data_IF_691997471676
#
_entry.id   IF_691997471676
#
_cell.length_a   1.000
_cell.length_b   1.000
_cell.length_c   1.000
_cell.angle_alpha   90.00
_cell.angle_beta   90.00
_cell.angle_gamma   90.00
#
_symmetry.space_group_name_H-M   'P 1'
#
loop_
_entity.id
_entity.type
_entity.pdbx_description
1 polymer ?
#
# COMPACT_ATOMS: atom_id res chain seq x y z
N UNK A 1 -8.31 1.90 21.60
CA UNK A 1 -6.64 2.44 22.30
C UNK A 1 -5.57 1.45 21.31
N UNK A 2 -5.85 0.54 22.10
CA UNK A 2 -4.21 -0.37 21.42
C UNK A 2 -3.62 0.49 20.55
N UNK A 3 -4.15 0.23 19.36
CA UNK A 3 -3.71 0.90 17.85
C UNK A 3 -2.96 1.94 17.84
N UNK A 4 -3.75 3.71 18.52
CA UNK A 4 -3.17 4.72 18.75
C UNK A 4 -1.81 4.67 19.49
N UNK A 5 -1.52 3.42 20.05
CA UNK A 5 -0.44 3.32 21.27
C UNK A 5 0.67 2.71 20.32
N UNK A 6 0.05 1.92 19.04
CA UNK A 6 1.22 1.18 18.45
C UNK A 6 1.66 2.21 17.30
N UNK A 7 0.89 3.43 16.76
CA UNK A 7 1.09 4.56 15.81
C UNK A 7 1.86 5.12 16.35
N UNK A 8 1.77 5.88 18.13
CA UNK A 8 3.07 6.53 18.60
C UNK A 8 3.99 6.03 18.84
N UNK A 9 4.00 4.59 18.92
CA UNK A 9 5.64 3.92 19.66
C UNK A 9 6.24 3.90 17.57
N UNK A 10 5.69 3.68 16.80
CA UNK A 10 6.29 3.68 15.71
C UNK A 10 6.54 5.28 15.18
N UNK A 11 5.90 6.13 15.14
CA UNK A 11 6.63 7.58 15.21
C UNK A 11 7.27 8.04 16.07
N UNK A 12 7.67 7.47 17.44
CA UNK A 12 8.31 8.40 18.43
C UNK A 12 9.51 8.48 18.28
N UNK A 13 10.34 7.26 17.11
CA UNK A 13 11.57 8.00 16.88
C UNK A 13 12.17 8.50 15.61
N UNK A 14 10.90 9.07 15.45
CA UNK A 14 10.28 10.42 13.90
C UNK A 14 11.77 9.59 12.50
N UNK A 15 10.67 8.24 12.40
CA UNK A 15 11.43 7.39 11.47
C UNK A 15 11.09 8.04 9.71
N UNK A 16 12.31 7.88 9.02
CA UNK A 16 11.93 8.65 7.65
C UNK A 16 11.08 7.38 6.83
N UNK A 17 10.70 5.74 7.30
CA UNK A 17 9.61 5.01 6.69
C UNK A 17 8.89 4.36 7.57
N UNK A 18 7.92 4.63 8.13
CA UNK A 18 6.62 3.74 8.29
C UNK A 18 5.97 2.92 7.66
N UNK A 19 5.80 1.37 7.92
CA UNK A 19 5.32 -0.05 7.93
C UNK A 19 4.25 -0.22 8.25
N UNK A 20 2.95 -0.15 7.46
CA UNK A 20 1.63 0.22 8.34
C UNK A 20 1.47 -1.25 7.98
N UNK A 21 1.17 -2.55 8.49
CA UNK A 21 0.11 -3.88 7.86
C UNK A 21 -0.64 -4.35 8.25
N UNK A 22 -1.64 -4.25 8.03
CA UNK A 22 -2.92 -3.76 8.21
C UNK A 22 -3.36 -2.87 9.16
N UNK A 23 -3.10 -1.65 9.24
CA UNK A 23 -3.57 -1.28 10.76
C UNK A 23 -4.78 -0.99 11.64
N UNK A 24 -5.46 -1.04 10.91
CA UNK A 24 -7.39 -1.02 11.03
C UNK A 24 -7.99 -2.37 10.78
N UNK A 25 -7.09 -3.64 10.75
CA UNK A 25 -7.84 -5.06 10.50
C UNK A 25 -8.70 -5.30 12.02
N UNK A 26 -9.84 -5.77 11.85
CA UNK A 26 -10.91 -6.05 13.39
C UNK A 26 -11.40 -4.69 13.45
N UNK A 27 -11.37 -3.20 12.90
CA UNK A 27 -11.86 -1.95 13.64
C UNK A 27 -13.54 -1.53 12.90
N UNK A 28 -13.88 -0.98 13.71
CA UNK A 28 -15.54 -0.19 12.82
C UNK A 28 -15.02 0.62 11.73
N UNK A 29 -15.47 1.17 10.61
CA UNK A 29 -15.28 2.35 10.01
C UNK A 29 -15.11 3.58 10.43
N UNK A 30 -15.84 3.74 11.22
CA UNK A 30 -15.69 5.11 11.85
C UNK A 30 -14.06 5.30 12.59
N UNK A 31 -14.50 4.47 13.80
CA UNK A 31 -12.76 4.16 14.16
C UNK A 31 -11.82 3.86 12.98
N UNK A 32 -11.52 2.83 12.01
CA UNK A 32 -11.15 2.97 11.12
C UNK A 32 -10.13 4.53 10.60
N UNK A 33 -11.66 4.98 9.67
CA UNK A 33 -11.22 6.84 9.18
C UNK A 33 -10.72 7.05 10.24
N UNK A 34 -10.46 7.66 11.69
CA UNK A 34 -10.50 8.36 12.72
C UNK A 34 -9.07 7.80 12.80
N UNK A 35 -8.64 6.97 13.07
CA UNK A 35 -7.10 5.97 13.58
C UNK A 35 -6.45 6.58 11.86
N UNK A 36 -6.97 6.53 11.03
CA UNK A 36 -5.93 6.66 9.59
C UNK A 36 -6.02 8.40 9.57
N UNK A 37 -7.31 9.08 9.55
CA UNK A 37 -6.72 10.35 8.93
C UNK A 37 -5.65 10.92 9.81
N UNK A 38 -5.85 10.67 11.42
CA UNK A 38 -4.79 11.28 12.77
C UNK A 38 -3.19 10.41 12.43
N UNK A 39 -3.22 9.13 11.78
CA UNK A 39 -1.95 8.35 11.29
C UNK A 39 -1.34 9.73 9.87
N UNK A 40 -2.40 10.08 9.41
CA UNK A 40 -1.78 10.67 8.00
C UNK A 40 -1.18 12.23 8.21
N UNK A 41 -2.04 12.69 9.19
CA UNK A 41 -1.80 14.23 9.63
C UNK A 41 -0.56 14.08 9.92
N UNK A 42 0.01 13.00 11.18
CA UNK A 42 1.43 12.66 11.90
C UNK A 42 2.36 12.65 11.14
N UNK A 43 1.99 11.61 9.63
CA UNK A 43 3.44 11.73 9.16
C UNK A 43 3.23 12.44 7.54
N UNK A 44 2.49 13.03 7.48
CA UNK A 44 2.68 14.32 6.85
C UNK A 44 3.74 15.44 7.52
N UNK A 45 3.45 15.72 8.71
CA UNK A 45 4.20 16.80 9.75
C UNK A 45 5.14 16.39 9.60
N UNK A 46 5.41 15.23 9.84
CA UNK A 46 7.00 14.76 9.88
C UNK A 46 7.44 14.43 8.91
N UNK A 47 7.33 14.51 7.63
CA UNK A 47 7.75 14.02 6.29
C UNK A 47 8.24 12.83 6.28
N UNK A 48 7.44 11.88 6.62
CA UNK A 48 7.63 10.38 6.95
C UNK A 48 7.13 9.96 5.67
N UNK A 49 7.74 9.21 5.07
CA UNK A 49 6.95 7.89 4.01
C UNK A 49 6.18 6.77 4.88
N UNK A 50 5.19 6.65 3.98
CA UNK A 50 4.37 4.97 4.55
C UNK A 50 4.12 3.59 3.51
N UNK A 51 4.65 2.72 3.97
CA UNK A 51 4.24 1.56 3.27
C UNK A 51 2.74 0.87 4.29
N UNK A 52 2.18 1.14 3.05
CA UNK A 52 0.57 1.21 3.35
C UNK A 52 0.17 -0.64 3.48
N UNK A 53 -0.23 -1.10 3.80
CA UNK A 53 -0.44 -3.28 3.45
C UNK A 53 -1.76 -2.86 3.51
N UNK A 54 -3.10 -3.27 2.93
CA UNK A 54 -4.32 -3.66 3.18
C UNK A 54 -4.77 -4.75 1.75
N UNK A 55 -5.91 -5.43 2.49
CA UNK A 55 -6.68 -6.09 1.53
C UNK A 55 -7.66 -5.07 0.46
N UNK A 56 -7.64 -4.11 1.40
CA UNK A 56 -8.85 -3.12 1.06
C UNK A 56 -8.33 -2.04 -0.27
N UNK A 57 -8.66 -2.39 -1.29
CA UNK A 57 -8.18 -1.43 -2.68
C UNK A 57 -8.64 0.27 -2.42
N UNK A 58 -10.31 0.40 -1.79
CA UNK A 58 -10.79 1.50 -1.64
C UNK A 58 -9.75 2.16 -1.04
N UNK A 59 -9.49 1.69 0.44
CA UNK A 59 -9.24 1.95 1.50
C UNK A 59 -7.57 2.79 0.86
N UNK A 60 -6.61 1.94 0.62
CA UNK A 60 -5.73 1.92 -0.39
C UNK A 60 -5.59 3.10 -1.18
N UNK A 61 -6.32 3.12 -2.16
CA UNK A 61 -6.80 4.92 -3.06
C UNK A 61 -7.08 5.88 -2.57
N UNK A 62 -7.96 5.88 -1.11
CA UNK A 62 -8.00 6.70 0.04
C UNK A 62 -6.77 7.91 0.38
N UNK A 63 -5.65 7.06 0.52
CA UNK A 63 -4.40 6.67 1.53
C UNK A 63 -3.49 7.15 0.86
N UNK A 64 -3.13 6.12 -0.25
CA UNK A 64 -1.79 6.15 -1.06
C UNK A 64 -1.85 7.10 -2.39
N UNK A 65 -0.38 7.80 -2.65
CA UNK A 65 -0.61 8.23 -3.92
C UNK A 65 0.21 7.10 -4.72
N UNK A 66 0.27 6.04 -4.82
CA UNK A 66 0.63 4.90 -5.40
C UNK A 66 0.24 3.63 -4.79
N UNK A 67 -0.30 2.53 -5.87
CA UNK A 67 -0.60 1.19 -5.40
C UNK A 67 0.38 0.43 -6.13
N UNK A 68 0.48 -0.83 -5.17
CA UNK A 68 1.41 -2.21 -6.02
C UNK A 68 0.16 -2.84 -5.67
N UNK A 69 -0.51 -3.92 -6.55
CA UNK A 69 -1.45 -4.81 -6.81
C UNK A 69 -0.57 -6.14 -6.84
N UNK A 70 -0.63 -6.62 -5.59
CA UNK A 70 0.11 -8.30 -5.44
C UNK A 70 -0.71 -9.02 -5.66
N UNK A 71 -0.91 -10.42 -6.25
CA UNK A 71 -1.52 -11.33 -6.70
C UNK A 71 -0.53 -12.72 -6.93
N UNK A 72 -0.71 -13.67 -6.15
CA UNK A 72 0.12 -14.86 -6.02
C UNK A 72 1.61 -14.64 -5.85
N UNK A 73 2.41 -13.37 -4.73
CA UNK A 73 3.56 -13.42 -5.14
C UNK A 73 4.05 -12.54 -5.48
N UNK A 74 3.61 -11.58 -6.72
CA UNK A 74 3.94 -11.54 -7.87
C UNK A 74 3.07 -9.84 -7.90
N UNK A 75 3.82 -8.56 -8.37
CA UNK A 75 2.67 -7.37 -9.04
C UNK A 75 2.57 -7.58 -9.86
N UNK A 76 1.03 -7.78 -10.35
CA UNK A 76 0.26 -7.97 -11.37
C UNK A 76 -0.30 -6.48 -11.77
N UNK A 77 -0.09 -5.52 -11.28
CA UNK A 77 -0.42 -3.99 -11.10
C UNK A 77 0.28 -2.90 -10.60
N UNK A 78 0.85 -1.87 -11.26
CA UNK A 78 1.38 -0.75 -10.06
C UNK A 78 0.71 0.47 -11.24
N UNK A 79 0.72 1.37 -10.36
CA UNK A 79 0.53 3.32 -10.98
C UNK A 79 -0.25 3.98 -9.66
N UNK A 80 -0.10 5.06 -10.32
CA UNK A 80 -0.93 6.34 -9.49
C UNK A 80 -2.20 5.88 -8.97
N UNK A 81 -2.81 5.70 -7.89
CA UNK A 81 -3.63 4.99 -7.54
C UNK A 81 -5.18 5.72 -8.34
N UNK A 82 -5.76 6.51 -8.79
CA UNK A 82 -6.54 6.92 -9.34
C UNK A 82 -7.08 5.91 -10.46
N UNK A 83 -5.06 6.09 -11.34
CA UNK A 83 -5.74 5.18 -12.91
C UNK A 83 -5.51 3.81 -11.96
N UNK A 84 -5.15 3.06 -11.45
CA UNK A 84 -5.34 1.76 -11.13
C UNK A 84 -7.03 1.79 -10.76
N UNK A 85 -7.57 2.66 -9.88
CA UNK A 85 -8.84 2.52 -9.40
C UNK A 85 -9.68 2.54 -11.13
N UNK A 86 -9.47 3.63 -11.61
CA UNK A 86 -10.37 4.18 -12.62
C UNK A 86 -10.24 3.55 -14.04
N UNK A 87 -8.93 3.03 -14.53
CA UNK A 87 -8.68 2.10 -15.28
C UNK A 87 -7.66 1.03 -15.27
N UNK A 88 -8.53 0.10 -13.87
CA UNK A 88 -7.78 -1.44 -13.82
C UNK A 88 -7.49 -2.07 -15.30
N UNK A 89 -6.23 -2.39 -15.88
CA UNK A 89 -6.24 -3.21 -16.85
C UNK A 89 -5.68 -4.74 -16.22
N UNK A 90 -5.15 -5.72 -15.50
CA UNK A 90 -4.94 -6.57 -15.02
C UNK A 90 -6.07 -7.12 -14.29
N UNK A 91 -6.80 -8.11 -14.96
CA UNK A 91 -8.45 -8.93 -14.82
C UNK A 91 -8.28 -9.07 -13.17
N UNK A 92 -7.40 -9.22 -12.33
CA UNK A 92 -7.51 -9.58 -10.66
C UNK A 92 -7.88 -8.35 -10.18
N UNK A 93 -7.27 -6.72 -10.77
CA UNK A 93 -7.26 -5.71 -10.09
C UNK A 93 -8.97 -5.09 -10.92
N UNK A 94 -9.77 -5.87 -11.17
CA UNK A 94 -10.67 -5.67 -12.15
C UNK A 94 -11.80 -5.96 -11.28
N UNK A 95 -10.75 -7.18 -10.73
CA UNK A 95 -12.36 -8.17 -9.90
C UNK A 95 -11.98 -7.58 -8.16
N UNK A 96 -10.63 -6.95 -7.80
CA UNK A 96 -10.75 -5.82 -6.66
C UNK A 96 -11.58 -4.92 -6.53
N UNK A 97 -11.65 -4.11 -7.62
CA UNK A 97 -12.19 -2.82 -7.75
C UNK A 97 -13.86 -3.20 -7.44
N UNK A 98 -14.24 -4.16 -8.62
CA UNK A 98 -15.91 -4.53 -8.45
C UNK A 98 -16.31 -5.00 -7.08
N UNK A 99 -15.01 -5.85 -6.25
CA UNK A 99 -15.64 -6.61 -5.24
C UNK A 99 -15.47 -5.54 -4.09
N UNK A 100 -14.67 -4.22 -4.09
CA UNK A 100 -14.54 -3.67 -3.04
C UNK A 100 -15.37 -2.19 -2.75
N UNK A 101 -16.90 -2.34 -2.66
CA UNK A 101 -18.29 -1.85 -2.44
C UNK A 101 -17.32 -0.55 -1.30
N UNK A 102 -15.79 0.45 -1.27
CA UNK A 102 -15.67 1.61 -0.47
C UNK A 102 -16.43 2.62 -0.98
N UNK A 103 -17.03 3.32 0.16
CA UNK A 103 -17.01 4.81 -0.15
C UNK A 103 -16.53 5.59 -1.32
N UNK A 104 -14.93 5.42 -1.48
CA UNK A 104 -14.79 5.62 -2.74
C UNK A 104 -14.63 5.19 -3.77
N UNK A 105 -14.50 4.20 -3.83
CA UNK A 105 -14.84 3.60 -5.17
C UNK A 105 -16.66 3.93 -5.41
N UNK A 106 -17.45 3.54 -4.90
CA UNK A 106 -18.57 4.24 -5.03
C UNK A 106 -18.52 5.40 -5.18
N UNK A 107 -18.15 6.89 -4.68
CA UNK A 107 -18.27 7.95 -5.29
C UNK A 107 -17.15 7.65 -6.62
N UNK A 108 -15.91 7.26 -6.65
CA UNK A 108 -15.55 7.34 -8.04
C UNK A 108 -16.47 6.94 -9.62
N UNK A 109 -16.68 5.59 -9.00
CA UNK A 109 -17.76 5.08 -10.36
C UNK A 109 -18.59 6.09 -10.45
N UNK A 110 -19.65 6.67 -9.81
CA UNK A 110 -20.46 7.60 -9.77
C UNK A 110 -20.31 8.97 -10.28
N UNK A 111 -19.53 9.62 -10.18
CA UNK A 111 -18.50 10.69 -10.34
C UNK A 111 -18.76 10.22 -11.77
N UNK A 112 -17.78 8.72 -12.25
CA UNK A 112 -17.60 8.87 -13.87
C UNK A 112 -19.20 8.60 -14.63
N UNK A 113 -20.15 7.71 -13.58
CA UNK A 113 -21.30 7.97 -14.34
C UNK A 113 -21.88 9.16 -14.68
N UNK A 114 -21.87 10.41 -13.57
CA UNK A 114 -22.55 11.45 -13.96
C UNK A 114 -21.62 12.65 -14.60
N UNK A 115 -20.30 12.22 -15.33
CA UNK A 115 -19.69 12.53 -16.00
C UNK A 115 -18.71 14.08 -15.20
N UNK A 116 -18.79 14.18 -14.00
CA UNK A 116 -17.95 14.65 -13.23
C UNK A 116 -16.68 14.22 -13.08
N UNK A 117 -16.16 14.84 -12.92
CA UNK A 117 -14.45 14.93 -13.14
C UNK A 117 -14.04 14.51 -11.57
N UNK A 118 -13.76 13.30 -11.63
CA UNK A 118 -13.67 12.54 -10.41
C UNK A 118 -11.93 12.55 -9.71
N UNK A 119 -11.27 13.77 -9.91
CA UNK A 119 -9.84 14.24 -9.25
C UNK A 119 -10.46 15.39 -8.66
N UNK A 120 -11.21 15.83 -8.80
CA UNK A 120 -12.31 17.05 -7.81
C UNK A 120 -12.34 16.69 -6.23
N UNK A 121 -12.77 15.33 -6.20
CA UNK A 121 -13.31 14.57 -5.22
C UNK A 121 -12.32 14.03 -4.00
N UNK A 122 -10.96 14.02 -4.76
CA UNK A 122 -9.95 13.38 -4.21
C UNK A 122 -8.80 14.20 -3.59
N UNK A 123 -8.82 15.72 -4.47
CA UNK A 123 -7.99 16.99 -4.46
C UNK A 123 -7.90 17.33 -3.17
N UNK A 124 -8.74 17.05 -1.69
CA UNK A 124 -8.78 17.20 -0.33
C UNK A 124 -7.40 16.51 0.25
N UNK A 125 -6.65 15.64 -0.38
CA UNK A 125 -5.88 14.54 0.49
C UNK A 125 -4.83 14.39 -0.49
N UNK A 126 -4.45 14.95 -2.20
CA UNK A 126 -3.73 14.34 -2.82
C UNK A 126 -2.81 15.74 -3.17
N UNK A 127 -3.14 16.54 -2.08
CA UNK A 127 -2.22 17.95 -2.19
C UNK A 127 -0.63 17.76 -1.96
N UNK A 128 -0.14 17.81 -3.49
CA UNK A 128 1.50 17.34 -3.28
C UNK A 128 2.15 17.06 -4.67
N UNK A 129 1.22 16.63 -5.98
CA UNK A 129 1.95 16.17 -6.73
C UNK A 129 3.15 16.47 -7.33
N UNK A 130 2.95 18.22 -7.89
CA UNK A 130 3.88 19.24 -8.38
C UNK A 130 5.42 19.27 -7.27
N UNK A 131 5.18 18.63 -6.02
CA UNK A 131 6.47 18.40 -5.57
C UNK A 131 7.40 16.96 -5.51
N UNK A 132 6.27 16.04 -5.36
CA UNK A 132 6.63 14.75 -5.98
C UNK A 132 7.89 14.28 -6.56
N UNK A 133 8.09 14.66 -7.74
CA UNK A 133 8.94 14.05 -9.05
C UNK A 133 10.06 14.56 -8.56
N UNK A 134 10.52 15.87 -7.98
CA UNK A 134 11.99 15.60 -7.00
C UNK A 134 12.08 15.03 -5.81
N UNK A 135 11.22 14.17 -5.14
CA UNK A 135 11.57 13.95 -4.17
C UNK A 135 12.30 12.24 -4.12
N UNK A 136 13.31 12.13 -3.27
CA UNK A 136 14.61 11.27 -3.07
C UNK A 136 13.67 9.79 -2.44
N UNK A 137 14.07 8.88 -3.30
CA UNK A 137 13.59 7.40 -2.87
C UNK A 137 13.64 7.25 -1.74
N UNK A 138 13.10 6.70 -0.46
CA UNK A 138 13.71 6.27 0.61
C UNK A 138 13.97 4.32 0.65
N UNK A 139 13.47 4.24 0.00
CA UNK A 139 13.87 2.54 -0.26
C UNK A 139 13.55 2.62 -1.57
N UNK A 140 14.21 1.08 -2.41
CA UNK A 140 14.10 0.91 -3.39
C UNK A 140 14.36 -0.55 -3.34
N UNK A 141 13.11 -1.39 -3.19
CA UNK A 141 13.12 -2.84 -3.67
C UNK A 141 13.11 -3.14 -4.92
N UNK A 142 14.40 -4.29 -5.46
CA UNK A 142 14.76 -4.35 -6.65
C UNK A 142 14.76 -6.28 -6.87
N UNK A 143 13.74 -6.63 -7.46
CA UNK A 143 13.34 -8.58 -7.81
C UNK A 143 13.50 -9.06 -6.83
N UNK A 144 12.85 -8.54 -5.73
CA UNK A 144 12.81 -9.52 -4.72
C UNK A 144 11.93 -11.04 -4.62
N UNK A 145 12.43 -11.66 -3.91
CA UNK A 145 11.84 -12.85 -4.47
C UNK A 145 12.51 -13.85 -2.77
N UNK A 146 11.42 -14.53 -2.52
CA UNK A 146 11.55 -15.32 -1.34
C UNK A 146 10.67 -16.47 -1.45
N UNK A 147 11.62 -18.05 -1.52
CA UNK A 147 11.16 -18.53 -1.28
C UNK A 147 11.23 -19.53 -0.17
N UNK A 148 10.13 -20.90 0.12
CA UNK A 148 10.05 -21.10 0.96
C UNK A 148 10.06 -22.96 1.10
N UNK A 149 10.77 -23.68 1.46
CA UNK A 149 10.46 -25.22 1.70
C UNK A 149 9.49 -25.78 2.44
N UNK A 150 8.78 -26.24 1.39
CA UNK A 150 7.38 -26.78 2.03
C UNK A 150 7.44 -28.09 3.24
N UNK A 151 7.09 -28.18 4.31
CA UNK A 151 7.17 -29.27 5.12
C UNK A 151 6.15 -30.92 3.94
N UNK A 152 7.63 -31.72 4.15
CA UNK A 152 6.50 -33.05 3.66
C UNK A 152 6.62 -33.04 2.28
N UNK A 153 7.64 -31.67 1.54
CA UNK A 153 7.76 -31.80 -0.07
C UNK A 153 8.63 -31.43 -0.70
N UNK A 154 9.12 -31.76 -1.75
CA UNK A 154 10.52 -31.36 -2.33
C UNK A 154 10.73 -30.23 -2.94
N UNK A 155 9.56 -29.32 -3.20
CA UNK A 155 9.08 -28.35 -3.80
C UNK A 155 8.98 -27.36 -3.20
N UNK A 156 9.76 -26.16 -3.80
CA UNK A 156 9.73 -24.94 -2.98
C UNK A 156 8.49 -24.19 -3.19
N UNK A 157 8.04 -23.01 -2.40
CA UNK A 157 6.95 -22.61 -2.65
C UNK A 157 7.38 -20.90 -2.90
N UNK A 158 7.52 -20.39 -3.82
CA UNK A 158 7.57 -18.85 -3.78
C UNK A 158 6.24 -18.17 -3.43
N UNK A 159 6.31 -17.50 -2.34
CA UNK A 159 5.85 -16.51 -1.57
C UNK A 159 5.96 -14.99 -1.83
N UNK A 160 7.06 -14.63 -2.24
CA UNK A 160 7.31 -13.86 -3.11
C UNK A 160 8.57 -13.84 -4.84
N UNK A 161 7.99 -13.24 -6.02
CA UNK A 161 8.36 -13.62 -7.37
C UNK A 161 8.39 -12.50 -7.55
N UNK A 162 9.65 -11.94 -7.87
CA UNK A 162 9.82 -10.86 -8.83
C UNK A 162 9.32 -9.86 -8.54
N UNK A 163 9.85 -9.13 -7.03
CA UNK A 163 8.76 -7.86 -6.63
C UNK A 163 9.72 -6.85 -7.15
N UNK A 164 9.31 -5.50 -7.97
CA UNK A 164 10.34 -4.32 -7.47
C UNK A 164 9.04 -2.82 -7.29
N UNK A 165 9.81 -2.34 -6.30
CA UNK A 165 9.21 -0.91 -6.36
C UNK A 165 9.99 -0.25 -5.31
N UNK A 166 9.53 1.28 -5.29
CA UNK A 166 9.94 2.02 -4.34
C UNK A 166 9.05 3.25 -3.87
N UNK A 167 10.03 3.84 -2.92
CA UNK A 167 9.55 4.56 -1.98
C UNK A 167 9.34 6.13 -1.84
N UNK A 168 8.80 6.83 -1.96
CA UNK A 168 9.59 8.58 -1.90
C UNK A 168 9.53 9.42 -0.83
N UNK A 169 10.03 9.93 -0.07
CA UNK A 169 10.26 10.94 1.01
C UNK A 169 8.90 11.40 1.08
N UNK A 170 8.36 11.34 1.89
CA UNK A 170 7.20 11.92 2.28
C UNK A 170 5.41 11.43 1.62
N UNK A 171 5.75 10.75 1.06
CA UNK A 171 4.68 9.78 0.49
C UNK A 171 4.08 8.94 1.06
N UNK A 172 2.64 8.23 0.56
CA UNK A 172 2.22 6.82 0.73
C UNK A 172 2.24 6.24 -0.64
N UNK A 173 3.10 5.11 -0.34
CA UNK A 173 2.70 3.89 -1.28
C UNK A 173 2.17 2.97 -0.75
N UNK A 174 1.22 2.42 -1.32
CA UNK A 174 0.35 0.94 -0.98
C UNK A 174 0.72 -0.25 -1.46
N UNK A 175 0.72 -1.09 -0.86
CA UNK A 175 0.41 -2.93 -1.18
C UNK A 175 -0.78 -3.53 -1.06
N UNK A 176 -1.70 -3.80 -2.57
CA UNK A 176 -2.82 -4.08 -2.13
C UNK A 176 -3.06 -5.79 -2.31
N UNK A 177 -3.71 -6.65 -1.92
CA UNK A 177 -4.13 -7.79 -2.62
C UNK A 177 -4.67 -8.76 -0.84
N UNK A 178 -4.75 -9.87 -1.87
CA UNK A 178 -6.23 -11.20 -0.89
C UNK A 178 -4.52 -11.63 -0.28
N UNK A 179 -5.46 -12.04 1.05
CA UNK A 179 -4.87 -12.73 1.89
C UNK A 179 -3.70 -13.90 1.58
N UNK A 180 -2.33 -13.72 1.81
CA UNK A 180 -1.91 -14.86 1.67
C UNK A 180 -0.91 -14.53 -0.20
N UNK A 181 -1.43 -13.19 -0.83
CA UNK A 181 -0.61 -12.68 -1.52
C UNK A 181 1.09 -12.35 -1.52
N UNK A 182 1.43 -12.76 -0.47
CA UNK A 182 2.95 -12.33 0.06
C UNK A 182 3.17 -11.14 0.15
N UNK A 183 2.26 -9.97 0.58
CA UNK A 183 2.80 -8.58 1.06
C UNK A 183 3.19 -8.82 2.12
N UNK A 184 2.98 -9.42 3.49
CA UNK A 184 3.32 -9.37 4.79
C UNK A 184 4.92 -9.93 4.90
N UNK A 185 4.76 -11.02 3.50
CA UNK A 185 6.16 -11.29 3.29
C UNK A 185 7.56 -10.15 2.67
N UNK A 186 6.95 -9.59 1.83
CA UNK A 186 7.41 -8.34 1.33
C UNK A 186 7.93 -7.13 2.65
N UNK A 187 6.79 -6.82 3.20
CA UNK A 187 7.02 -5.92 4.36
C UNK A 187 8.60 -6.37 5.64
N UNK A 188 8.29 -7.90 6.01
CA UNK A 188 9.18 -8.68 6.83
C UNK A 188 10.56 -8.79 6.29
N UNK A 189 10.67 -8.63 5.04
CA UNK A 189 12.12 -8.88 4.15
C UNK A 189 12.68 -6.88 3.96
N UNK A 190 11.88 -5.98 3.49
CA UNK A 190 11.83 -4.73 3.76
C UNK A 190 12.52 -4.26 4.91
N UNK A 191 11.67 -4.68 5.88
CA UNK A 191 12.46 -4.61 7.78
C UNK A 191 13.67 -5.28 8.38
N UNK A 192 14.14 -6.20 7.10
CA UNK A 192 15.06 -7.03 7.39
C UNK A 192 15.06 -8.28 8.46
N UNK A 193 13.66 -8.36 8.57
CA UNK A 193 13.16 -9.48 9.56
C UNK A 193 13.71 -10.38 8.73
N UNK A 194 13.25 -10.48 7.73
CA UNK A 194 13.23 -12.52 7.10
C UNK A 194 14.18 -12.05 5.82
N UNK A 195 15.21 -13.09 5.56
CA UNK A 195 16.49 -13.02 4.64
C UNK A 195 15.65 -13.09 3.18
N UNK A 196 15.90 -12.80 1.86
CA UNK A 196 15.32 -12.60 1.04
C UNK A 196 15.87 -14.11 0.51
N UNK A 197 15.20 -14.90 -0.66
CA UNK A 197 16.10 -15.74 -1.29
C UNK A 197 16.93 -15.04 -2.97
N UNK A 198 16.18 -14.06 -3.17
CA UNK A 198 17.20 -12.85 -4.19
C UNK A 198 16.65 -11.89 -4.11
N UNK A 199 17.21 -11.01 -5.19
CA UNK A 199 17.07 -9.20 -4.68
C UNK A 199 17.73 -8.45 -3.97
N UNK A 200 17.38 -7.06 -4.02
CA UNK A 200 17.96 -6.57 -2.84
C UNK A 200 16.78 -5.41 -2.71
N UNK A 201 17.41 -4.81 -0.75
CA UNK A 201 16.39 -3.55 -0.53
C UNK A 201 17.73 -2.68 -0.17
N UNK A 202 17.30 -1.02 -0.91
CA UNK A 202 17.99 -0.16 -0.67
C UNK A 202 17.46 0.87 -0.18
N UNK A 203 18.21 1.09 0.94
CA UNK A 203 17.80 2.59 2.03
C UNK A 203 18.48 3.96 1.46
#
# INVERSE_FOLDING_TARGET
MRQRALIAIGLACRPDLLIADEPTSALDVTVQKRILDHLHMLTDSLGTAVLFITHDLGLAAERAQHIVVMYKGQVVESGPSLEVLQHPQHPYTKRLVAAAPSLASQRIISAKERGEDADALLDHHIAGESTLEKSEHIITVDHLTKEFKLPRKKEMFKAVDDVSFSVKRGTTLAIVGESGSGKSTVANMVLHLLKPTSGKVFY
#
